data_IF_076756765518
#
_entry.id   IF_076756765518
#
_cell.length_a   1.000
_cell.length_b   1.000
_cell.length_c   1.000
_cell.angle_alpha   90.00
_cell.angle_beta   90.00
_cell.angle_gamma   90.00
#
_symmetry.space_group_name_H-M   'P 1'
#
loop_
_entity.id
_entity.type
_entity.pdbx_description
1 polymer ?
#
# COMPACT_ATOMS: atom_id res chain seq x y z
N UNK A 1 -3.48 16.44 26.48
CA UNK A 1 -5.07 15.49 25.46
C UNK A 1 -3.94 13.85 25.23
N UNK A 2 -2.91 13.45 26.34
CA UNK A 2 -2.14 12.64 25.72
C UNK A 2 -2.12 11.06 26.49
N UNK A 3 -3.53 10.92 26.90
CA UNK A 3 -4.60 9.31 27.75
C UNK A 3 -4.51 8.93 26.82
N UNK A 4 -4.47 8.94 25.34
CA UNK A 4 -5.27 8.02 24.52
C UNK A 4 -4.28 7.43 23.88
N UNK A 5 -3.31 7.77 23.49
CA UNK A 5 -2.14 7.27 22.78
C UNK A 5 -1.35 6.02 24.15
N UNK A 6 -1.24 6.28 25.51
CA UNK A 6 -1.03 5.13 26.21
C UNK A 6 -1.53 3.94 26.32
N UNK A 7 -2.73 3.88 26.07
CA UNK A 7 -3.95 2.91 26.37
C UNK A 7 -4.19 2.52 24.96
N UNK A 8 -3.90 3.06 23.86
CA UNK A 8 -3.81 2.02 22.72
C UNK A 8 -2.54 1.52 22.25
N UNK A 9 -1.11 1.94 22.87
CA UNK A 9 0.31 1.32 22.81
C UNK A 9 0.14 -0.31 23.45
N UNK A 10 -0.42 0.24 25.09
CA UNK A 10 -0.55 -1.00 25.47
C UNK A 10 -1.30 -1.82 25.46
N UNK A 11 -2.11 -1.59 24.67
CA UNK A 11 -3.51 -3.19 23.72
C UNK A 11 -2.41 -3.65 22.72
N UNK A 12 -1.57 -2.57 21.80
CA UNK A 12 -0.68 -3.29 20.59
C UNK A 12 0.08 -4.04 21.15
N UNK A 13 1.01 -3.93 22.50
CA UNK A 13 2.08 -4.66 23.41
C UNK A 13 1.32 -6.14 23.75
N UNK A 14 0.13 -5.85 23.96
CA UNK A 14 -0.92 -6.76 24.69
C UNK A 14 -0.56 -7.85 23.44
N UNK A 15 -1.72 -7.27 22.53
CA UNK A 15 -1.83 -8.13 21.51
C UNK A 15 -0.30 -8.91 20.57
N UNK A 16 1.05 -8.06 20.25
CA UNK A 16 1.91 -8.62 19.91
C UNK A 16 2.24 -9.76 20.86
N UNK A 17 2.40 -9.65 22.25
CA UNK A 17 2.66 -10.88 22.72
C UNK A 17 2.21 -12.07 22.82
N UNK A 18 0.71 -12.08 22.67
CA UNK A 18 -0.18 -12.91 22.49
C UNK A 18 -0.24 -13.54 20.80
N UNK A 19 0.28 -12.67 20.21
CA UNK A 19 1.18 -13.25 18.72
C UNK A 19 2.32 -14.02 18.80
N UNK A 20 3.38 -13.44 19.54
CA UNK A 20 4.66 -13.70 19.39
C UNK A 20 4.68 -14.81 20.83
N UNK A 21 3.58 -15.57 21.07
CA UNK A 21 3.19 -16.68 21.49
C UNK A 21 2.85 -17.62 20.85
N UNK A 22 2.25 -17.50 19.82
CA UNK A 22 1.55 -18.60 19.11
C UNK A 22 2.33 -18.62 17.85
N UNK A 23 3.49 -17.63 17.65
CA UNK A 23 4.48 -17.52 16.42
C UNK A 23 5.92 -17.23 17.00
N UNK A 24 6.57 -18.33 17.67
CA UNK A 24 7.57 -17.68 18.34
C UNK A 24 8.85 -17.38 16.99
N UNK A 25 8.90 -17.72 15.75
CA UNK A 25 9.01 -17.61 14.69
C UNK A 25 8.85 -16.31 13.88
N UNK A 26 7.85 -15.07 14.58
CA UNK A 26 7.58 -14.11 14.33
C UNK A 26 8.29 -12.97 15.57
N UNK A 27 9.21 -11.90 15.01
CA UNK A 27 10.02 -11.33 15.92
C UNK A 27 8.73 -10.04 16.50
N UNK A 28 9.28 -9.81 17.94
CA UNK A 28 8.20 -8.67 18.92
C UNK A 28 7.98 -7.23 17.72
N UNK A 29 8.93 -6.52 17.51
CA UNK A 29 9.19 -5.34 16.59
C UNK A 29 8.31 -5.74 15.67
N UNK A 30 8.88 -6.61 14.64
CA UNK A 30 7.99 -7.05 13.28
C UNK A 30 6.52 -6.84 13.69
N UNK A 31 5.82 -7.62 14.16
CA UNK A 31 4.48 -7.58 14.79
C UNK A 31 4.04 -6.48 15.26
N UNK A 32 4.78 -5.49 16.44
CA UNK A 32 4.34 -4.31 16.37
C UNK A 32 3.97 -3.26 14.91
N UNK A 33 5.23 -3.41 14.08
CA UNK A 33 4.90 -2.84 12.98
C UNK A 33 4.17 -3.38 12.40
N UNK A 34 3.68 -4.36 11.67
CA UNK A 34 2.57 -4.85 11.47
C UNK A 34 1.29 -4.80 11.81
N UNK A 35 0.95 -4.75 13.43
CA UNK A 35 -0.52 -3.84 14.12
C UNK A 35 -0.28 -2.61 13.63
N UNK A 36 0.77 -1.97 14.05
CA UNK A 36 0.62 -0.68 13.64
C UNK A 36 0.32 -0.57 11.90
N UNK A 37 0.84 -0.80 11.25
CA UNK A 37 0.16 -0.75 9.62
C UNK A 37 -1.70 -1.20 9.78
N UNK A 38 -1.52 -2.61 10.11
CA UNK A 38 -2.63 -2.61 9.81
C UNK A 38 -3.97 -1.93 10.89
N UNK A 39 -3.60 -1.36 11.93
CA UNK A 39 -4.56 -0.04 12.77
C UNK A 39 -4.78 1.13 12.04
N UNK A 40 -3.39 2.05 11.05
CA UNK A 40 -3.63 2.69 9.90
C UNK A 40 -4.82 2.91 8.73
N UNK A 41 -4.07 1.56 8.67
CA UNK A 41 -5.11 1.17 7.38
C UNK A 41 -6.73 1.48 7.86
N UNK A 42 -7.16 0.53 8.77
CA UNK A 42 -8.31 0.43 9.67
C UNK A 42 -8.60 1.87 10.24
N UNK A 43 -8.10 2.99 9.82
CA UNK A 43 -8.58 4.28 10.40
C UNK A 43 -8.57 4.58 12.13
N UNK A 44 -8.77 5.41 12.11
CA UNK A 44 -8.66 5.97 13.68
C UNK A 44 -10.01 5.91 14.26
N UNK A 45 -11.27 5.37 13.89
CA UNK A 45 -12.88 4.60 14.12
C UNK A 45 -12.68 3.11 14.49
N UNK A 46 -11.61 2.28 13.82
CA UNK A 46 -11.29 0.96 13.90
C UNK A 46 -10.91 0.60 15.05
N UNK A 47 -12.00 -0.39 15.42
CA UNK A 47 -11.86 -0.72 16.61
C UNK A 47 -10.23 -1.97 16.82
N UNK A 48 -9.67 -1.48 17.55
CA UNK A 48 -8.53 -2.40 17.93
C UNK A 48 -8.63 -3.61 18.05
N UNK A 49 -10.00 -3.79 18.69
CA UNK A 49 -10.29 -5.55 19.03
C UNK A 49 -10.31 -6.01 17.95
N UNK A 50 -10.79 -5.38 16.51
CA UNK A 50 -10.53 -6.22 14.99
C UNK A 50 -9.17 -6.58 14.62
N UNK A 51 -8.02 -5.64 14.74
CA UNK A 51 -7.03 -5.92 14.32
C UNK A 51 -6.45 -6.54 15.21
N UNK A 52 -6.79 -6.89 16.51
CA UNK A 52 -6.29 -8.01 17.05
C UNK A 52 -6.41 -9.43 17.20
N UNK A 53 -7.76 -9.99 16.52
CA UNK A 53 -8.85 -11.24 16.15
C UNK A 53 -8.26 -11.48 14.91
N UNK A 54 -7.57 -10.19 13.64
CA UNK A 54 -7.50 -10.37 12.37
C UNK A 54 -5.88 -10.77 12.83
N UNK A 55 -4.99 -10.64 13.71
CA UNK A 55 -3.67 -10.47 14.06
C UNK A 55 -3.43 -12.00 14.19
N UNK A 56 -4.53 -12.67 15.43
CA UNK A 56 -4.58 -13.41 15.88
C UNK A 56 -5.02 -14.82 15.24
N UNK A 57 -5.86 -14.80 14.02
CA UNK A 57 -6.12 -15.40 12.62
C UNK A 57 -5.26 -15.92 12.26
N UNK A 58 -4.31 -14.59 11.73
CA UNK A 58 -3.17 -14.39 10.29
C UNK A 58 -2.10 -15.40 11.30
N UNK A 59 -2.06 -15.38 12.68
CA UNK A 59 -1.47 -16.84 13.33
C UNK A 59 -1.65 -18.10 12.73
N UNK A 60 -2.70 -18.11 12.19
CA UNK A 60 -3.05 -19.87 12.00
C UNK A 60 -2.43 -20.07 10.23
N UNK A 61 -2.01 -19.05 10.08
CA UNK A 61 -1.40 -19.48 8.55
C UNK A 61 -0.14 -19.63 8.47
N UNK A 62 0.41 -20.88 8.54
CA UNK A 62 1.45 -21.93 8.33
C UNK A 62 2.24 -21.52 7.35
N UNK A 63 1.68 -21.09 6.09
CA UNK A 63 2.54 -20.90 4.84
C UNK A 63 3.16 -19.44 4.75
N UNK A 64 2.71 -18.51 5.93
CA UNK A 64 3.60 -17.39 6.46
C UNK A 64 4.83 -17.33 7.22
N UNK A 65 5.99 -16.72 6.21
CA UNK A 65 7.10 -16.56 7.67
C UNK A 65 7.42 -15.32 8.39
N UNK A 66 5.96 -14.29 7.92
CA UNK A 66 6.86 -13.16 8.01
C UNK A 66 4.76 -12.62 8.80
N UNK A 67 5.17 -11.68 9.92
CA UNK A 67 3.71 -11.04 10.55
C UNK A 67 3.44 -9.24 9.78
N UNK A 68 4.04 -9.41 8.48
CA UNK A 68 3.56 -8.15 7.43
C UNK A 68 1.95 -8.93 7.16
N UNK A 69 2.05 -10.16 6.58
CA UNK A 69 0.34 -10.76 6.22
C UNK A 69 -0.53 -10.05 7.45
N UNK A 70 -0.40 -9.63 8.82
CA UNK A 70 -1.04 -9.12 9.86
C UNK A 70 -2.35 -7.42 8.84
N UNK A 71 -1.42 -7.19 7.99
CA UNK A 71 -1.37 -6.09 7.31
C UNK A 71 -2.03 -6.06 6.03
N UNK A 72 -1.98 -7.30 5.77
CA UNK A 72 -2.06 -7.39 3.86
C UNK A 72 -3.77 -8.11 3.93
N UNK A 73 -4.34 -7.98 2.45
CA UNK A 73 -5.34 -8.40 2.85
C UNK A 73 -5.76 -9.71 2.76
N UNK A 74 -6.78 -10.24 3.48
CA UNK A 74 -6.97 -11.95 3.41
C UNK A 74 -8.00 -11.94 4.21
N UNK A 75 -8.40 -13.39 4.07
CA UNK A 75 -9.37 -14.29 5.17
C UNK A 75 -9.65 -13.78 6.89
N UNK A 76 -7.72 -13.77 6.90
CA UNK A 76 -8.28 -13.73 8.63
C UNK A 76 -8.89 -12.31 8.50
N UNK A 77 -8.96 -11.17 7.99
CA UNK A 77 -9.77 -10.21 8.12
C UNK A 77 -11.35 -10.40 8.12
N UNK A 78 -11.76 -11.68 7.83
CA UNK A 78 -12.78 -12.08 7.49
C UNK A 78 -14.19 -11.90 8.64
N UNK A 79 -15.00 -11.23 8.75
CA UNK A 79 -15.82 -11.04 10.22
C UNK A 79 -15.31 -10.27 11.07
N UNK A 80 -14.62 -8.91 10.60
CA UNK A 80 -14.00 -7.90 11.02
C UNK A 80 -15.14 -6.68 10.43
N UNK A 81 -15.32 -5.50 11.23
CA UNK A 81 -15.74 -4.14 10.37
C UNK A 81 -14.69 -3.96 9.79
N UNK A 82 -13.37 -4.04 9.94
CA UNK A 82 -12.42 -3.58 9.19
C UNK A 82 -11.79 -3.99 7.84
N UNK A 83 -12.29 -5.43 7.66
CA UNK A 83 -12.31 -6.31 6.57
C UNK A 83 -12.51 -5.48 5.33
N UNK A 84 -13.30 -4.20 5.30
CA UNK A 84 -14.08 -3.64 3.57
C UNK A 84 -12.51 -2.65 3.83
N UNK A 85 -12.09 -1.85 4.95
CA UNK A 85 -10.71 -0.93 4.59
C UNK A 85 -9.46 -1.72 4.06
N UNK A 86 -9.54 -3.19 4.37
CA UNK A 86 -8.22 -3.98 3.62
C UNK A 86 -8.42 -4.61 3.13
N UNK A 87 -9.24 -4.57 2.79
CA UNK A 87 -9.77 -5.16 0.97
C UNK A 87 -9.02 -4.81 0.09
N UNK A 88 -8.45 -5.08 -1.26
CA UNK A 88 -7.85 -4.34 -2.15
C UNK A 88 -8.52 -3.46 -2.70
N UNK A 89 -8.69 -2.68 -3.48
CA UNK A 89 -9.81 -1.78 -4.36
C UNK A 89 -9.72 -2.18 -5.40
N UNK A 90 -10.98 -2.63 -5.78
CA UNK A 90 -11.60 -3.52 -7.01
C UNK A 90 -10.67 -2.84 -8.51
N UNK A 91 -10.05 -3.61 -8.99
CA UNK A 91 -9.13 -3.00 -10.45
C UNK A 91 -9.91 -2.14 -11.40
N UNK A 92 -9.72 -1.23 -11.89
CA UNK A 92 -10.37 -0.77 -13.17
C UNK A 92 -10.58 -1.80 -14.25
N UNK A 93 -12.20 -1.99 -14.69
CA UNK A 93 -12.00 -2.50 -15.79
C UNK A 93 -11.65 -2.37 -17.30
N UNK A 94 -11.32 -1.42 -17.16
CA UNK A 94 -10.12 -0.95 -18.49
C UNK A 94 -8.76 -0.69 -18.31
N UNK A 95 -8.15 -0.60 -16.80
CA UNK A 95 -7.01 -0.87 -16.68
C UNK A 95 -6.80 -1.46 -15.22
N UNK A 96 -6.61 -2.81 -15.66
CA UNK A 96 -6.50 -3.84 -14.60
C UNK A 96 -5.19 -3.71 -13.21
N UNK A 97 -3.77 -3.02 -13.41
CA UNK A 97 -3.30 -2.20 -12.62
C UNK A 97 -3.30 -1.71 -11.68
N UNK A 98 -4.62 -0.59 -11.97
CA UNK A 98 -4.87 0.70 -11.06
C UNK A 98 -6.40 0.13 -10.80
N UNK A 99 -6.44 0.82 -9.28
CA UNK A 99 -8.02 0.77 -8.70
C UNK A 99 -8.85 1.23 -9.47
N UNK A 100 -10.50 0.94 -9.26
CA UNK A 100 -10.89 1.42 -9.80
C UNK A 100 -11.58 2.93 -9.49
N UNK A 101 -11.38 3.60 -8.44
CA UNK A 101 -11.75 4.82 -8.16
C UNK A 101 -11.31 5.86 -8.31
N UNK A 102 -9.73 5.37 -8.74
CA UNK A 102 -8.01 6.44 -7.99
C UNK A 102 -7.88 6.03 -9.85
N UNK A 103 -8.20 5.36 -11.11
CA UNK A 103 -7.87 5.18 -12.31
C UNK A 103 -7.12 6.56 -12.34
N UNK A 104 -6.00 6.20 -12.67
CA UNK A 104 -5.25 7.60 -13.79
C UNK A 104 -5.38 7.58 -14.92
N UNK A 105 -5.57 7.00 -15.99
CA UNK A 105 -5.42 6.29 -17.01
C UNK A 105 -6.96 6.87 -17.40
N UNK A 106 -8.35 6.27 -16.72
CA UNK A 106 -9.78 6.93 -17.05
C UNK A 106 -9.61 8.92 -16.89
N UNK A 107 -8.82 8.81 -16.00
CA UNK A 107 -8.79 10.22 -15.53
C UNK A 107 -8.73 11.10 -16.70
N UNK A 108 -7.47 10.73 -17.28
CA UNK A 108 -6.06 11.42 -18.53
C UNK A 108 -7.35 11.26 -19.52
N UNK A 109 -7.83 9.61 -19.76
CA UNK A 109 -8.77 10.01 -21.15
C UNK A 109 -10.08 10.79 -20.87
N UNK A 110 -10.86 10.91 -19.88
CA UNK A 110 -11.72 12.07 -19.44
C UNK A 110 -11.82 13.47 -19.09
N UNK A 111 -10.46 13.65 -19.22
CA UNK A 111 -9.73 14.98 -19.44
C UNK A 111 -9.10 14.78 -21.06
N UNK A 112 -9.73 15.56 -21.40
CA UNK A 112 -9.02 15.64 -23.31
C UNK A 112 -7.73 17.00 -22.93
N UNK A 113 -7.01 16.71 -23.24
CA UNK A 113 -5.86 17.36 -23.53
C UNK A 113 -6.42 18.49 -24.20
N UNK A 114 -5.85 20.27 -23.85
CA UNK A 114 -6.17 21.08 -24.51
C UNK A 114 -5.41 21.39 -25.92
N UNK A 115 -6.48 21.96 -26.70
CA UNK A 115 -5.64 21.65 -28.41
C UNK A 115 -4.17 22.86 -28.08
N UNK A 116 -4.29 24.00 -27.18
CA UNK A 116 -3.15 24.80 -27.58
C UNK A 116 -1.96 24.04 -26.33
N UNK A 117 -2.12 22.82 -25.63
CA UNK A 117 -0.94 22.28 -25.19
C UNK A 117 -0.53 21.04 -26.14
N UNK A 118 -1.66 20.87 -26.92
CA UNK A 118 -1.07 19.46 -27.73
C UNK A 118 -0.37 20.12 -28.96
N UNK A 119 -0.62 21.67 -29.36
CA UNK A 119 0.03 22.18 -30.20
C UNK A 119 1.38 22.50 -29.57
N UNK A 120 1.68 23.21 -28.29
CA UNK A 120 2.81 23.43 -27.71
C UNK A 120 4.09 22.05 -27.96
N UNK A 121 3.65 20.86 -27.35
CA UNK A 121 3.71 19.57 -27.47
C UNK A 121 4.24 18.87 -28.68
N UNK A 122 3.43 18.98 -29.52
CA UNK A 122 4.05 19.09 -31.13
C UNK A 122 5.15 19.58 -31.36
N UNK A 123 5.26 21.12 -31.18
CA UNK A 123 6.57 21.80 -31.73
C UNK A 123 8.08 21.77 -30.61
N UNK A 124 7.43 21.41 -29.43
CA UNK A 124 8.95 20.82 -29.12
C UNK A 124 9.06 19.48 -29.22
N UNK A 125 8.45 18.65 -29.86
CA UNK A 125 9.03 17.38 -30.34
C UNK A 125 9.63 17.44 -32.12
N UNK A 126 8.92 18.34 -32.61
CA UNK A 126 9.43 18.80 -34.10
C UNK A 126 10.82 19.61 -34.19
N UNK A 127 10.98 20.18 -33.05
CA UNK A 127 12.32 20.78 -32.78
C UNK A 127 13.27 20.06 -32.17
N UNK A 128 12.99 18.84 -31.22
CA UNK A 128 13.82 17.66 -30.48
C UNK A 128 14.53 16.69 -32.32
N UNK A 129 14.05 16.72 -33.02
CA UNK A 129 13.79 15.91 -33.98
C UNK A 129 15.09 16.50 -34.93
N UNK A 130 14.68 17.67 -35.36
CA UNK A 130 15.68 18.71 -36.01
C UNK A 130 17.33 19.21 -35.53
N UNK A 131 17.55 18.55 -34.27
CA UNK A 131 18.87 18.38 -33.62
C UNK A 131 20.02 17.44 -34.15
N UNK A 132 20.48 17.42 -35.13
CA UNK A 132 21.28 16.20 -35.57
C UNK A 132 22.30 16.34 -35.28
N UNK A 133 22.67 16.98 -33.81
CA UNK A 133 24.34 17.16 -33.34
C UNK A 133 24.45 15.91 -31.85
N UNK A 134 23.98 14.81 -31.79
CA UNK A 134 24.39 14.08 -31.22
C UNK A 134 25.97 13.56 -32.26
N UNK A 135 26.94 14.17 -31.33
CA UNK A 135 28.41 13.67 -31.65
C UNK A 135 28.45 12.12 -30.91
N UNK A 136 28.84 10.84 -31.54
CA UNK A 136 29.22 10.07 -30.91
C UNK A 136 30.65 9.64 -30.03
N UNK A 137 30.01 9.70 -29.02
CA UNK A 137 31.03 9.28 -28.38
C UNK A 137 32.20 8.64 -28.42
N UNK A 138 33.22 9.17 -28.86
CA UNK A 138 34.42 7.92 -29.07
C UNK A 138 35.32 8.12 -27.86
N UNK A 139 35.31 6.72 -27.21
CA UNK A 139 36.07 6.22 -25.82
C UNK A 139 37.88 6.51 -26.45
N UNK A 140 38.21 6.75 -25.56
CA UNK A 140 39.65 7.58 -25.93
C UNK A 140 40.47 6.05 -25.37
N UNK A 141 41.32 5.55 -26.37
CA UNK A 141 41.86 4.14 -26.11
C UNK A 141 42.93 4.44 -24.89
N UNK A 142 42.90 3.35 -24.15
CA UNK A 142 44.39 3.52 -22.95
C UNK A 142 45.68 2.95 -23.18
#
# INVERSE_FOLDING_TARGET
MTMGNSRRNNYLDAIASAVHARRPDWDIPGIKASLGKAAAIAGNGSDLIDVGIAALKATQRRDRTSPSVIAEPGTHWAGTDTAAAITPPRPCPNHPAEPAHACRQCRREATPMPDHVRADLADIFATRRRSPDRSPYTPEPT
#
